data_IF_752969135495
#
_entry.id   IF_752969135495
#
_cell.length_a   1.000
_cell.length_b   1.000
_cell.length_c   1.000
_cell.angle_alpha   90.00
_cell.angle_beta   90.00
_cell.angle_gamma   90.00
#
_symmetry.space_group_name_H-M   'P 1'
#
loop_
_entity.id
_entity.type
_entity.pdbx_description
1 polymer ?
#
# COMPACT_ATOMS: atom_id res chain seq x y z
N UNK A 1 -12.53 -5.96 14.64
CA UNK A 1 -13.85 -6.16 14.65
C UNK A 1 -13.94 -7.25 15.41
N UNK A 2 -15.39 -8.11 16.34
CA UNK A 2 -15.10 -9.43 17.48
C UNK A 2 -16.38 -9.39 16.68
N UNK A 3 -16.77 -11.09 17.03
CA UNK A 3 -18.16 -11.47 16.50
C UNK A 3 -18.34 -11.89 17.77
N UNK A 4 -17.23 -12.73 19.24
CA UNK A 4 -17.96 -13.11 19.93
C UNK A 4 -16.92 -14.33 20.01
N UNK A 5 -16.26 -14.35 18.90
CA UNK A 5 -15.79 -16.23 18.63
C UNK A 5 -13.85 -15.47 17.81
N UNK A 6 -13.56 -14.68 17.42
CA UNK A 6 -12.67 -14.33 16.93
C UNK A 6 -12.62 -12.96 16.61
N UNK A 7 -11.20 -12.14 16.75
CA UNK A 7 -10.89 -11.05 16.51
C UNK A 7 -10.24 -10.45 15.11
N UNK A 8 -10.57 -9.52 14.04
CA UNK A 8 -10.03 -9.07 12.83
C UNK A 8 -9.43 -7.75 13.25
N UNK A 9 -8.49 -7.62 12.81
CA UNK A 9 -7.93 -6.40 13.13
C UNK A 9 -7.29 -5.83 11.43
N UNK A 10 -8.04 -4.55 10.68
CA UNK A 10 -7.67 -4.05 9.56
C UNK A 10 -6.82 -2.94 9.94
N UNK A 11 -6.15 -2.68 9.97
CA UNK A 11 -4.83 -1.75 10.15
C UNK A 11 -4.78 -0.72 8.77
N UNK A 12 -4.63 -1.63 7.03
CA UNK A 12 -4.19 -0.56 5.91
C UNK A 12 -3.79 0.64 6.23
N UNK A 13 -4.00 2.11 6.36
CA UNK A 13 -3.86 3.29 6.67
C UNK A 13 -4.00 4.19 7.73
N UNK A 14 -3.32 3.28 8.63
CA UNK A 14 -3.09 3.47 9.95
C UNK A 14 -1.67 3.61 10.55
N UNK A 15 -1.36 4.36 10.67
CA UNK A 15 0.25 4.00 11.25
C UNK A 15 0.07 3.96 13.07
N UNK A 16 0.84 3.10 13.62
CA UNK A 16 0.88 2.44 14.98
C UNK A 16 2.05 2.43 15.24
N UNK A 17 2.34 2.53 16.30
CA UNK A 17 3.63 2.36 17.00
C UNK A 17 3.62 1.19 18.59
N UNK A 18 4.51 0.95 18.36
CA UNK A 18 4.11 -0.48 19.74
C UNK A 18 3.59 -0.16 20.85
N UNK A 19 3.51 0.89 21.78
CA UNK A 19 2.73 1.37 22.39
C UNK A 19 0.89 1.32 22.10
N UNK A 20 0.66 1.61 20.63
CA UNK A 20 -1.04 1.45 20.32
C UNK A 20 -1.07 -0.12 20.16
N UNK A 21 -0.15 -0.50 19.78
CA UNK A 21 -0.16 -2.30 18.92
C UNK A 21 -0.79 -3.20 20.61
N UNK A 22 -0.19 -2.22 22.20
CA UNK A 22 -0.04 -2.58 23.20
C UNK A 22 -1.16 -2.46 23.69
N UNK A 23 -1.93 -1.64 23.51
CA UNK A 23 -3.34 -1.17 24.14
C UNK A 23 -4.53 -1.95 23.06
N UNK A 24 -4.07 -2.01 21.93
CA UNK A 24 -5.56 -2.86 21.29
C UNK A 24 -5.21 -4.65 21.71
N UNK A 25 -3.94 -5.01 22.06
CA UNK A 25 -3.90 -6.32 22.49
C UNK A 25 -4.35 -6.41 24.10
N UNK A 26 -4.22 -5.44 24.78
CA UNK A 26 -4.69 -5.00 25.97
C UNK A 26 -6.36 -5.09 25.91
N UNK A 27 -7.25 -4.43 25.24
CA UNK A 27 -7.94 -4.43 24.98
C UNK A 27 -9.29 -4.96 24.52
N UNK A 28 -8.59 -5.99 23.46
CA UNK A 28 -9.27 -6.50 22.19
C UNK A 28 -8.41 -8.09 22.77
N UNK A 29 -7.66 -8.68 23.29
CA UNK A 29 -7.19 -9.93 23.70
C UNK A 29 -6.24 -10.33 22.30
N UNK A 30 -6.47 -11.48 21.39
CA UNK A 30 -5.86 -12.56 20.71
C UNK A 30 -6.40 -11.61 19.51
N UNK A 31 -5.91 -11.35 18.47
CA UNK A 31 -6.11 -11.05 17.13
C UNK A 31 -6.21 -12.42 16.18
N UNK A 32 -7.25 -12.94 15.61
CA UNK A 32 -6.98 -14.09 15.07
C UNK A 32 -6.88 -14.05 13.24
N UNK A 33 -7.11 -12.43 13.12
CA UNK A 33 -6.08 -12.23 11.57
C UNK A 33 -6.20 -10.21 12.03
N UNK A 34 -5.13 -10.41 10.58
CA UNK A 34 -4.78 -9.07 10.62
C UNK A 34 -4.00 -9.07 9.23
N UNK A 35 -5.64 -7.91 8.50
CA UNK A 35 -5.34 -7.24 7.23
C UNK A 35 -4.26 -5.96 7.89
N UNK A 36 -2.55 -6.48 7.63
CA UNK A 36 -1.84 -5.61 8.12
C UNK A 36 -1.30 -4.36 6.62
N UNK A 37 -0.95 -3.71 6.96
CA UNK A 37 -0.20 -2.55 5.90
C UNK A 37 1.11 -3.28 5.16
N UNK A 38 1.56 -3.32 3.50
CA UNK A 38 2.88 -3.78 3.63
C UNK A 38 3.95 -3.19 2.57
N UNK A 39 2.91 -1.82 2.11
CA UNK A 39 3.93 -1.02 1.56
C UNK A 39 3.80 0.43 1.40
N UNK A 40 4.65 1.15 1.69
CA UNK A 40 5.14 2.02 2.50
C UNK A 40 4.78 3.10 0.97
N UNK A 41 3.59 4.21 0.63
CA UNK A 41 3.40 4.89 -0.54
C UNK A 41 4.08 5.96 -0.69
N UNK A 42 4.81 6.03 -1.87
CA UNK A 42 5.68 6.96 -2.06
C UNK A 42 5.78 8.16 -3.28
N UNK A 43 3.89 8.13 -3.54
CA UNK A 43 3.23 9.23 -4.81
C UNK A 43 3.30 10.47 -3.95
N UNK A 44 3.09 10.50 -2.33
CA UNK A 44 3.69 11.99 -2.15
C UNK A 44 5.29 12.68 -2.24
N UNK A 45 5.81 11.09 -1.96
CA UNK A 45 7.50 11.32 -2.37
C UNK A 45 7.71 12.20 -3.59
N UNK A 46 7.07 11.38 -4.89
CA UNK A 46 7.30 11.97 -5.59
C UNK A 46 6.49 13.06 -6.06
N UNK A 47 5.63 13.86 -5.64
CA UNK A 47 4.78 15.01 -5.73
C UNK A 47 5.32 15.84 -5.23
N UNK A 48 6.59 16.23 -3.91
CA UNK A 48 7.10 16.60 -3.42
C UNK A 48 8.26 16.58 -3.45
N UNK A 49 8.99 16.28 -4.51
CA UNK A 49 10.55 15.93 -4.96
C UNK A 49 11.08 15.75 -3.54
N UNK A 50 10.66 14.56 -3.29
CA UNK A 50 11.33 13.73 -1.45
C UNK A 50 12.16 12.68 -1.99
N UNK A 51 13.04 11.92 -1.05
CA UNK A 51 13.64 10.85 -1.92
C UNK A 51 12.68 9.93 -2.30
N UNK A 52 12.79 9.07 -3.36
CA UNK A 52 12.38 7.74 -3.69
C UNK A 52 13.12 6.40 -3.69
N UNK A 53 13.57 6.17 -2.72
CA UNK A 53 14.15 5.06 -2.02
C UNK A 53 12.85 4.13 -0.91
N UNK A 54 13.14 2.99 -0.67
CA UNK A 54 11.86 2.46 0.30
C UNK A 54 12.58 2.63 2.10
N UNK A 55 11.51 3.43 2.60
CA UNK A 55 11.43 4.38 3.75
C UNK A 55 12.13 3.10 4.86
N UNK A 56 12.81 2.41 5.32
CA UNK A 56 13.63 1.40 6.09
C UNK A 56 12.78 1.30 7.21
N UNK A 57 12.72 3.20 8.03
CA UNK A 57 12.36 3.33 9.50
C UNK A 57 10.78 2.39 9.10
N UNK A 58 10.09 3.02 7.95
CA UNK A 58 8.60 3.23 8.21
C UNK A 58 8.69 1.95 7.73
N UNK A 59 9.03 0.86 7.35
CA UNK A 59 8.76 -0.24 6.68
C UNK A 59 8.95 -0.92 7.63
N UNK A 60 9.99 -1.13 8.92
CA UNK A 60 10.57 -1.99 9.63
C UNK A 60 8.69 -1.70 10.90
N UNK A 61 8.53 -1.16 10.92
CA UNK A 61 7.11 -0.73 11.23
C UNK A 61 6.04 -2.03 11.24
N UNK A 62 6.08 -2.25 9.70
CA UNK A 62 4.98 -2.99 9.46
C UNK A 62 5.68 -4.36 9.99
N UNK A 63 6.65 -4.63 9.36
CA UNK A 63 7.05 -6.24 10.30
C UNK A 63 6.63 -6.00 11.80
N UNK A 64 6.92 -5.39 12.19
CA UNK A 64 6.80 -5.12 13.90
C UNK A 64 5.34 -4.95 14.44
N UNK A 65 4.32 -4.73 13.45
CA UNK A 65 2.87 -4.45 13.84
C UNK A 65 2.61 -5.99 13.65
N UNK A 66 3.08 -7.23 12.74
CA UNK A 66 3.20 -8.43 12.52
C UNK A 66 2.90 -9.19 13.64
N UNK A 67 4.50 -8.80 13.94
CA UNK A 67 5.10 -9.41 14.79
C UNK A 67 4.78 -9.57 17.02
N UNK A 68 4.31 -7.71 16.61
CA UNK A 68 3.33 -7.62 17.92
C UNK A 68 1.74 -8.21 17.94
N UNK A 69 1.01 -8.24 17.03
CA UNK A 69 0.25 -8.21 16.90
C UNK A 69 -0.74 -9.75 16.98
N UNK A 70 0.06 -10.32 16.32
CA UNK A 70 -0.22 -12.35 15.58
C UNK A 70 0.88 -12.90 16.31
N UNK A 71 0.38 -13.95 17.57
CA UNK A 71 0.66 -15.11 18.16
C UNK A 71 0.30 -16.82 17.15
N UNK A 72 -0.19 -16.93 16.19
CA UNK A 72 -0.40 -18.11 15.33
C UNK A 72 -1.25 -17.91 14.86
N UNK A 73 -2.46 -16.71 14.18
CA UNK A 73 -3.17 -16.83 12.80
C UNK A 73 -3.40 -16.18 11.77
N UNK A 74 -2.83 -16.51 10.65
CA UNK A 74 -2.46 -15.54 9.29
C UNK A 74 -2.61 -14.46 9.08
N UNK A 75 -1.54 -13.94 8.76
CA UNK A 75 -1.59 -12.45 8.13
C UNK A 75 -1.47 -11.72 6.98
N UNK A 76 -2.38 -12.03 6.25
CA UNK A 76 -2.51 -11.48 4.95
C UNK A 76 -2.02 -10.25 4.55
N UNK A 77 -1.19 -9.99 3.76
CA UNK A 77 -1.17 -8.25 3.13
C UNK A 77 -2.22 -7.71 2.37
N UNK A 78 -2.57 -6.37 3.41
CA UNK A 78 -3.93 -5.77 2.93
C UNK A 78 -4.23 -4.54 2.23
N UNK A 79 -3.05 -3.82 2.92
CA UNK A 79 -3.09 -2.59 1.88
C UNK A 79 -2.46 -1.72 0.34
N UNK A 80 -3.37 -1.33 -0.22
CA UNK A 80 -2.86 -0.69 -1.29
C UNK A 80 -3.16 -1.59 -2.66
N UNK A 81 -4.38 -2.63 -2.85
CA UNK A 81 -4.60 -3.10 -4.09
C UNK A 81 -5.36 -2.29 -4.99
N UNK A 82 -3.93 -1.38 -5.30
CA UNK A 82 -4.47 -0.52 -7.18
C UNK A 82 -3.48 0.08 -7.63
N UNK A 83 -3.61 0.52 -8.79
CA UNK A 83 -2.61 1.09 -9.44
C UNK A 83 -3.05 2.22 -10.00
N UNK A 84 -2.18 3.14 -10.76
CA UNK A 84 -2.15 4.22 -11.80
C UNK A 84 -2.50 3.52 -13.19
N UNK A 85 -3.58 4.22 -13.75
CA UNK A 85 -4.29 3.63 -14.94
C UNK A 85 -4.14 5.10 -16.08
N UNK A 86 -3.92 4.95 -17.29
CA UNK A 86 -3.94 5.72 -18.11
C UNK A 86 -2.89 6.73 -18.40
N UNK A 87 -2.94 7.84 -18.13
CA UNK A 87 -1.92 9.07 -18.59
C UNK A 87 -0.96 9.55 -17.11
N UNK A 88 -2.00 8.53 -15.85
CA UNK A 88 -0.97 8.31 -14.48
C UNK A 88 -0.19 6.92 -14.12
N UNK A 89 -0.85 6.17 -15.45
CA UNK A 89 0.17 5.04 -15.59
C UNK A 89 1.56 5.44 -14.90
N UNK A 90 2.54 6.04 -15.47
CA UNK A 90 3.82 6.17 -15.11
C UNK A 90 4.31 6.20 -13.40
N UNK A 91 3.06 6.63 -12.77
CA UNK A 91 2.85 7.13 -11.20
C UNK A 91 3.18 5.67 -10.78
N UNK A 92 3.17 4.20 -11.29
CA UNK A 92 2.89 2.69 -10.57
C UNK A 92 4.58 2.61 -10.94
N UNK A 93 5.46 3.27 -11.16
CA UNK A 93 7.24 3.21 -11.39
C UNK A 93 7.84 4.17 -9.76
N UNK A 94 6.80 5.00 -9.10
CA UNK A 94 7.84 5.20 -7.93
C UNK A 94 6.50 4.74 -6.67
N UNK A 95 5.20 4.70 -7.12
CA UNK A 95 4.49 4.96 -5.82
C UNK A 95 4.70 3.59 -4.61
N UNK A 96 5.00 2.63 -5.25
CA UNK A 96 5.05 1.03 -4.69
C UNK A 96 6.35 0.72 -4.52
N UNK A 97 7.17 0.64 -3.50
CA UNK A 97 8.75 0.51 -3.09
C UNK A 97 8.88 -0.63 -2.80
N UNK A 98 7.58 -1.68 -2.82
CA UNK A 98 7.40 -3.51 -2.02
C UNK A 98 6.24 -4.25 -2.80
N UNK A 99 6.38 -5.18 -3.14
CA UNK A 99 5.41 -6.04 -3.28
C UNK A 99 4.80 -6.89 -2.31
N UNK A 100 3.75 -7.34 -2.37
CA UNK A 100 3.35 -8.17 -1.75
C UNK A 100 4.21 -9.39 -1.05
N UNK A 101 4.71 -9.72 -2.72
CA UNK A 101 5.64 -11.40 -2.53
C UNK A 101 6.59 -10.43 -1.78
N UNK A 102 7.05 -9.61 -1.64
CA UNK A 102 8.65 -8.95 -0.95
C UNK A 102 8.06 -8.79 0.16
N UNK A 103 6.98 -8.53 0.91
CA UNK A 103 6.78 -8.39 1.98
C UNK A 103 6.41 -9.60 2.99
N UNK A 104 6.19 -10.44 2.45
CA UNK A 104 5.83 -11.99 2.75
C UNK A 104 7.48 -12.65 2.61
N UNK A 105 8.08 -12.56 2.02
CA UNK A 105 9.41 -12.71 2.09
C UNK A 105 10.05 -12.34 3.34
N UNK A 106 10.11 -11.03 3.19
CA UNK A 106 10.74 -10.11 4.65
C UNK A 106 10.32 -10.49 5.88
N UNK A 107 9.00 -10.95 5.81
CA UNK A 107 8.28 -11.44 7.22
C UNK A 107 8.69 -12.44 7.27
N UNK A 108 8.99 -13.75 6.46
CA UNK A 108 9.15 -15.16 6.76
C UNK A 108 10.57 -14.81 7.42
N UNK A 109 11.23 -14.16 7.60
CA UNK A 109 12.64 -14.14 7.43
C UNK A 109 12.80 -13.50 8.97
N UNK A 110 12.16 -12.10 8.78
CA UNK A 110 11.86 -11.18 10.41
C UNK A 110 11.06 -12.22 11.43
N UNK A 111 10.26 -13.02 11.20
CA UNK A 111 8.91 -13.68 12.42
C UNK A 111 8.55 -14.96 11.49
N UNK A 112 9.64 -16.01 11.19
CA UNK A 112 8.96 -17.66 10.71
C UNK A 112 8.02 -18.22 11.29
N UNK A 113 8.12 -17.40 12.60
CA UNK A 113 6.47 -18.28 13.28
C UNK A 113 5.01 -18.08 12.39
N UNK A 114 4.66 -16.83 11.75
CA UNK A 114 3.91 -15.80 11.77
C UNK A 114 3.36 -16.79 10.53
N UNK A 115 2.17 -17.98 10.21
CA UNK A 115 2.01 -17.96 8.72
C UNK A 115 1.39 -16.75 8.08
N UNK A 116 1.85 -16.83 6.55
CA UNK A 116 1.39 -15.79 5.91
C UNK A 116 1.55 -15.81 4.43
N UNK A 117 0.23 -15.21 3.77
CA UNK A 117 0.47 -15.55 2.33
C UNK A 117 -0.55 -14.50 1.56
N UNK A 118 -0.35 -14.76 0.12
CA UNK A 118 -0.77 -13.28 -0.28
C UNK A 118 -2.81 -13.22 -0.27
N UNK A 119 -3.12 -12.36 -0.07
CA UNK A 119 -4.44 -12.13 -0.27
C UNK A 119 -5.34 -11.66 -1.31
N UNK A 120 -5.86 -11.54 -2.50
CA UNK A 120 -6.18 -11.04 -3.68
C UNK A 120 -7.90 -10.38 -3.33
N UNK A 121 -8.33 -9.62 -3.90
CA UNK A 121 -9.35 -9.23 -4.29
C UNK A 121 -10.65 -10.19 -4.82
N UNK A 122 -11.18 -10.99 -4.42
CA UNK A 122 -11.84 -12.05 -4.59
C UNK A 122 -11.45 -13.76 -3.48
N UNK A 123 -10.45 -13.24 -2.77
CA UNK A 123 -10.16 -14.61 -1.79
C UNK A 123 -11.05 -14.22 -0.68
N UNK A 124 -11.12 -15.58 0.19
CA UNK A 124 -12.32 -15.51 0.95
C UNK A 124 -11.33 -16.00 2.27
N UNK A 125 -11.22 -15.58 3.15
CA UNK A 125 -10.73 -16.04 4.61
C UNK A 125 -11.88 -16.68 5.61
N UNK A 126 -11.68 -17.50 6.14
CA UNK A 126 -12.77 -18.58 6.59
C UNK A 126 -12.01 -18.84 8.30
N UNK A 127 -12.32 -18.03 9.26
CA UNK A 127 -11.56 -17.48 10.21
C UNK A 127 -12.28 -18.60 11.50
N UNK A 128 -11.67 -19.41 12.26
CA UNK A 128 -11.96 -19.53 13.48
C UNK A 128 -10.72 -20.14 14.64
N UNK A 129 -11.46 -20.38 15.88
CA UNK A 129 -10.72 -20.95 16.98
C UNK A 129 -9.53 -21.93 16.57
N UNK A 130 -9.90 -22.85 15.49
CA UNK A 130 -8.82 -23.93 14.87
C UNK A 130 -8.01 -23.20 14.44
N UNK A 131 -7.79 -21.64 13.56
CA UNK A 131 -7.04 -20.81 12.76
C UNK A 131 -7.58 -20.67 11.39
N UNK A 132 -7.37 -19.96 10.45
CA UNK A 132 -7.45 -19.41 9.59
C UNK A 132 -7.11 -20.10 7.78
N UNK A 133 -8.36 -20.13 7.13
CA UNK A 133 -8.21 -20.60 5.66
C UNK A 133 -7.87 -20.10 4.35
N UNK A 134 -7.68 -19.61 3.50
CA UNK A 134 -8.34 -18.67 2.42
C UNK A 134 -8.67 -19.52 1.51
N UNK A 135 -9.86 -19.52 0.62
CA UNK A 135 -10.47 -19.96 -0.51
C UNK A 135 -9.93 -19.12 -1.94
N UNK A 136 -8.51 -19.18 -2.82
CA UNK A 136 -8.57 -18.10 -3.94
C UNK A 136 -9.80 -17.75 -4.78
N UNK A 137 -10.28 -17.06 -4.35
CA UNK A 137 -10.93 -16.51 -5.92
C UNK A 137 -12.46 -16.90 -5.44
N UNK A 138 -13.27 -17.45 -4.38
CA UNK A 138 -14.38 -18.34 -3.49
C UNK A 138 -15.10 -16.79 -3.70
N UNK A 139 -14.94 -15.90 -3.78
CA UNK A 139 -16.16 -14.73 -3.92
C UNK A 139 -16.82 -14.60 -4.84
N UNK A 140 -18.16 -14.74 -4.74
CA UNK A 140 -19.38 -15.04 -5.79
C UNK A 140 -19.70 -13.40 -6.47
N UNK A 141 -19.29 -12.77 -5.81
CA UNK A 141 -19.09 -10.78 -6.87
C UNK A 141 -17.52 -10.10 -7.24
N UNK A 142 -16.72 -10.64 -6.87
CA UNK A 142 -15.09 -9.76 -6.89
C UNK A 142 -14.52 -11.19 -7.14
N UNK A 143 -13.89 -11.24 -8.80
CA UNK A 143 -12.85 -11.58 -9.13
C UNK A 143 -11.79 -11.07 -9.87
N UNK A 144 -10.60 -11.48 -9.65
CA UNK A 144 -9.29 -11.07 -10.66
C UNK A 144 -9.07 -11.80 -11.77
N UNK A 145 -9.69 -10.73 -12.45
CA UNK A 145 -9.74 -11.19 -13.88
C UNK A 145 -7.87 -11.02 -14.79
N UNK A 146 -7.60 -10.39 -14.44
CA UNK A 146 -5.88 -10.28 -15.00
C UNK A 146 -5.27 -10.40 -13.66
N UNK A 147 -3.85 -10.89 -13.57
CA UNK A 147 -3.03 -10.66 -12.70
C UNK A 147 -2.32 -9.65 -12.88
N UNK A 148 -2.53 -8.39 -12.86
CA UNK A 148 -1.97 -6.79 -13.45
C UNK A 148 -0.44 -7.20 -12.68
N UNK A 149 0.07 -7.30 -11.64
CA UNK A 149 1.00 -6.97 -10.44
C UNK A 149 2.43 -6.43 -11.13
N UNK A 150 2.46 -7.38 -12.09
CA UNK A 150 3.71 -7.10 -13.18
C UNK A 150 3.33 -5.45 -13.55
N UNK A 151 2.46 -4.72 -13.60
CA UNK A 151 2.89 -3.23 -14.08
C UNK A 151 2.80 -2.33 -13.11
N UNK A 152 3.19 -3.00 -12.23
CA UNK A 152 3.35 -2.25 -10.80
C UNK A 152 4.68 -2.75 -9.97
N UNK A 153 5.83 -1.88 -10.90
CA UNK A 153 7.37 -2.16 -11.02
C UNK A 153 7.82 -0.83 -10.15
N UNK A 154 8.61 -0.99 -8.77
CA UNK A 154 9.29 0.33 -8.60
C UNK A 154 10.87 0.45 -9.75
N UNK A 155 10.59 1.28 -9.98
CA UNK A 155 11.77 1.80 -10.43
C UNK A 155 12.18 3.53 -10.54
N UNK A 156 12.34 4.10 -9.23
CA UNK A 156 12.53 5.56 -9.55
C UNK A 156 13.51 6.40 -10.09
N UNK A 157 14.13 6.18 -11.55
CA UNK A 157 14.75 6.35 -12.55
C UNK A 157 14.18 6.27 -13.35
N UNK A 158 12.93 6.06 -13.60
CA UNK A 158 12.43 6.27 -14.76
C UNK A 158 11.92 6.79 -15.62
N UNK A 159 11.26 7.22 -16.36
CA UNK A 159 11.20 8.76 -17.08
C UNK A 159 9.80 9.19 -16.66
N UNK A 160 9.69 10.15 -16.71
CA UNK A 160 8.60 11.39 -16.10
C UNK A 160 7.93 11.66 -17.18
N UNK A 161 6.87 11.41 -18.06
CA UNK A 161 6.42 11.71 -19.20
C UNK A 161 6.09 13.58 -19.17
N UNK A 162 5.90 14.55 -20.27
CA UNK A 162 6.22 15.95 -19.67
C UNK A 162 4.16 15.83 -19.88
N UNK A 163 3.95 16.95 -18.78
CA UNK A 163 2.40 17.41 -18.66
C UNK A 163 2.34 17.64 -20.36
N UNK A 164 0.93 17.36 -20.85
CA UNK A 164 0.81 17.76 -22.29
C UNK A 164 -0.53 18.64 -22.05
N UNK A 165 -0.76 19.85 -22.67
CA UNK A 165 -2.37 20.09 -22.87
C UNK A 165 -3.20 18.81 -23.39
N UNK A 166 -4.35 19.14 -23.11
CA UNK A 166 -5.95 18.42 -23.73
C UNK A 166 -6.03 19.69 -25.09
N UNK A 167 -5.72 20.67 -25.05
CA UNK A 167 -6.52 21.85 -25.96
C UNK A 167 -5.67 21.61 -27.06
N UNK A 168 -6.35 21.62 -28.60
CA UNK A 168 -5.72 21.97 -29.80
C UNK A 168 -5.85 23.41 -30.37
N UNK A 169 -6.78 24.31 -29.70
CA UNK A 169 -7.00 25.72 -29.99
C UNK A 169 -5.72 26.36 -29.18
N UNK A 170 -4.66 27.59 -30.54
CA UNK A 170 -3.69 27.97 -29.52
C UNK A 170 -3.61 28.82 -28.86
N UNK A 171 -5.08 29.11 -29.28
CA UNK A 171 -5.35 30.60 -28.28
C UNK A 171 -5.40 30.01 -26.77
N UNK A 172 -6.49 29.31 -26.46
CA UNK A 172 -6.25 28.55 -24.79
C UNK A 172 -5.31 27.78 -24.72
N UNK A 173 -4.36 27.23 -25.66
CA UNK A 173 -2.82 26.58 -25.38
C UNK A 173 -2.04 27.76 -24.55
N UNK A 174 -2.16 29.47 -25.06
CA UNK A 174 -1.28 29.93 -24.68
C UNK A 174 -1.94 30.37 -23.55
N UNK A 175 -3.12 30.47 -22.95
CA UNK A 175 -3.50 30.94 -21.41
C UNK A 175 -3.20 30.06 -21.04
N UNK A 176 -3.36 28.48 -20.93
CA UNK A 176 -3.08 27.65 -19.99
C UNK A 176 -0.94 27.79 -19.84
N UNK A 177 -0.62 28.05 -20.85
CA UNK A 177 0.98 27.86 -20.54
C UNK A 177 1.26 29.13 -19.62
N UNK A 178 0.47 30.26 -20.24
CA UNK A 178 0.88 31.35 -19.62
C UNK A 178 0.68 31.42 -17.66
N UNK A 179 -0.45 30.36 -17.68
CA UNK A 179 -0.78 30.31 -15.80
C UNK A 179 0.02 28.70 -15.51
N UNK A 180 0.52 28.31 -16.19
CA UNK A 180 1.81 27.55 -15.47
C UNK A 180 3.13 28.13 -15.26
N UNK A 181 3.23 29.35 -16.32
CA UNK A 181 4.90 29.80 -16.24
C UNK A 181 4.59 30.73 -14.84
N UNK A 182 3.09 31.30 -14.74
CA UNK A 182 3.02 31.98 -13.59
C UNK A 182 3.43 31.28 -12.16
N UNK A 183 2.51 30.30 -12.42
CA UNK A 183 2.78 29.16 -11.04
C UNK A 183 4.50 29.09 -10.87
N UNK A 184 5.10 28.76 -11.88
CA UNK A 184 6.55 28.14 -11.78
C UNK A 184 7.19 29.55 -11.21
N UNK A 185 7.05 30.77 -11.73
CA UNK A 185 7.62 32.18 -11.06
C UNK A 185 7.50 32.11 -9.73
N UNK A 186 5.89 32.53 -9.32
CA UNK A 186 5.23 32.25 -8.17
C UNK A 186 6.21 31.33 -7.05
N UNK A 187 5.90 29.93 -7.35
CA UNK A 187 6.67 28.54 -6.23
C UNK A 187 8.71 28.87 -6.61
N UNK A 188 8.80 29.06 -7.36
CA UNK A 188 10.54 29.35 -7.52
C UNK A 188 10.87 30.74 -6.96
N UNK A 189 10.20 31.40 -6.82
CA UNK A 189 10.31 33.00 -6.61
C UNK A 189 10.57 33.20 -4.57
N UNK A 190 9.58 32.29 -4.17
CA UNK A 190 9.21 32.55 -2.84
C UNK A 190 9.74 31.11 -2.17
N UNK A 191 11.11 30.74 -2.96
CA UNK A 191 11.59 29.50 -2.31
C UNK A 191 13.21 29.70 -2.26
N UNK A 192 13.27 30.65 -1.54
CA UNK A 192 14.67 30.79 -0.55
C UNK A 192 14.73 32.34 -0.02
#
# INVERSE_FOLDING_TARGET
MNDGEVTLWNQVDSQVNPEIIQQIIEKCGHIDFLHSRFVPLLEGNFAYNKPLALPFDEYCTYLNVVRGALTSDGCPPGSAAFRYRDELTFLNQYSFPTTQEQFLRDLAVFCPEVPSSTYFPGDVAHISKDGTHIEKQASNFVRVLEDDSHKIFFKPGAHVPSIKTQTIDPTQYKKEMDVVEDLLKTVCLSGY
#
